data_IF_592864973219
#
_entry.id   IF_592864973219
#
_cell.length_a   1.000
_cell.length_b   1.000
_cell.length_c   1.000
_cell.angle_alpha   90.00
_cell.angle_beta   90.00
_cell.angle_gamma   90.00
#
_symmetry.space_group_name_H-M   'P 1'
#
loop_
_entity.id
_entity.type
_entity.pdbx_description
1 polymer ?
#
# COMPACT_ATOMS: atom_id res chain seq x y z
N UNK A 1 25.64 6.27 -11.77
CA UNK A 1 25.69 6.71 -10.03
C UNK A 1 26.69 6.01 -9.94
N UNK A 2 27.83 6.94 -9.14
CA UNK A 2 29.26 6.72 -8.41
C UNK A 2 28.60 5.92 -7.23
N UNK A 3 29.44 4.80 -6.53
CA UNK A 3 28.96 4.33 -5.73
C UNK A 3 29.02 5.07 -4.38
N UNK A 4 28.56 5.20 -3.72
CA UNK A 4 28.65 6.00 -2.43
C UNK A 4 29.56 5.50 -1.42
N UNK A 5 31.01 6.36 -0.76
CA UNK A 5 31.79 5.63 -0.93
C UNK A 5 31.91 5.17 0.91
N UNK A 6 32.35 4.90 2.05
CA UNK A 6 32.35 3.88 3.03
C UNK A 6 32.50 5.12 4.05
N UNK A 7 31.43 6.22 3.83
CA UNK A 7 30.99 6.64 5.20
C UNK A 7 30.14 6.40 6.20
N UNK A 8 30.57 6.05 7.51
CA UNK A 8 29.74 6.07 8.51
C UNK A 8 28.22 6.38 8.06
N UNK A 9 27.15 5.95 8.01
CA UNK A 9 26.14 5.98 8.08
C UNK A 9 24.93 6.38 9.45
N UNK A 10 25.18 7.89 10.13
CA UNK A 10 24.59 8.46 11.51
C UNK A 10 23.04 8.06 10.60
N UNK A 11 22.34 8.01 12.29
CA UNK A 11 20.82 7.65 12.25
C UNK A 11 20.53 8.58 13.28
N UNK A 12 19.48 9.40 13.46
CA UNK A 12 18.91 10.62 13.76
C UNK A 12 17.69 10.80 13.66
N UNK A 13 16.55 11.77 14.81
CA UNK A 13 15.68 11.85 14.34
C UNK A 13 15.67 13.21 13.65
N UNK A 14 14.72 13.18 12.66
CA UNK A 14 15.20 14.88 11.92
C UNK A 14 13.28 15.01 12.16
N UNK A 15 13.13 16.16 11.41
CA UNK A 15 12.07 17.31 11.37
C UNK A 15 11.08 16.67 10.04
N UNK A 16 9.65 16.62 10.20
CA UNK A 16 9.10 16.82 8.97
C UNK A 16 9.30 17.33 8.01
N UNK A 17 9.70 18.54 7.84
CA UNK A 17 10.19 19.36 6.69
C UNK A 17 11.15 18.84 5.71
N UNK A 18 12.27 17.81 6.61
CA UNK A 18 13.51 17.34 6.08
C UNK A 18 13.15 16.24 5.60
N UNK A 19 12.37 15.37 6.00
CA UNK A 19 11.59 14.20 6.00
C UNK A 19 10.73 14.31 4.12
N UNK A 20 10.12 15.54 4.31
CA UNK A 20 9.63 15.60 3.01
C UNK A 20 10.36 16.64 1.96
N UNK A 21 11.65 16.59 2.20
CA UNK A 21 12.28 17.18 1.42
C UNK A 21 12.87 15.92 0.52
N UNK A 22 13.55 15.15 1.44
CA UNK A 22 13.83 14.14 1.49
C UNK A 22 12.95 13.21 0.59
N UNK A 23 11.91 13.13 0.26
CA UNK A 23 10.57 12.01 -0.65
C UNK A 23 11.08 12.81 -1.89
N UNK A 24 10.44 14.06 -1.89
CA UNK A 24 10.92 14.90 -2.78
C UNK A 24 12.07 15.17 -3.78
N UNK A 25 13.14 14.50 -3.14
CA UNK A 25 14.59 14.36 -3.93
C UNK A 25 14.52 13.46 -5.09
N UNK A 26 15.16 13.67 -6.13
CA UNK A 26 15.69 12.10 -6.99
C UNK A 26 15.87 10.96 -6.53
N UNK A 27 16.66 11.10 -5.50
CA UNK A 27 16.84 9.91 -4.77
C UNK A 27 15.38 9.81 -4.15
N UNK A 28 14.83 10.27 -3.10
CA UNK A 28 14.00 9.61 -2.41
C UNK A 28 12.78 9.13 -3.46
N UNK A 29 12.34 9.94 -4.38
CA UNK A 29 11.47 9.43 -5.94
C UNK A 29 11.81 8.00 -6.20
N UNK A 30 13.21 7.98 -6.65
CA UNK A 30 13.45 6.91 -6.93
C UNK A 30 13.36 5.90 -5.71
N UNK A 31 13.39 5.58 -4.65
CA UNK A 31 13.37 4.56 -3.66
C UNK A 31 11.95 4.38 -3.26
N UNK A 32 10.74 5.23 -4.21
CA UNK A 32 9.57 4.70 -4.00
C UNK A 32 8.51 4.89 -3.18
N UNK A 33 9.06 5.56 -1.87
CA UNK A 33 7.64 6.24 -0.85
C UNK A 33 6.44 5.88 -1.04
N UNK A 34 5.73 4.77 -0.28
CA UNK A 34 4.69 4.85 -0.65
C UNK A 34 3.67 6.00 0.80
N UNK A 35 2.33 6.43 0.53
CA UNK A 35 1.41 7.34 1.25
C UNK A 35 1.93 6.84 2.67
N UNK A 36 1.96 5.40 3.35
CA UNK A 36 1.64 5.19 4.10
C UNK A 36 3.59 5.37 4.97
N UNK A 37 4.53 5.84 4.36
CA UNK A 37 5.16 6.52 4.91
C UNK A 37 5.89 8.22 4.44
N UNK A 38 4.38 8.88 4.29
CA UNK A 38 4.33 10.53 4.80
C UNK A 38 4.09 10.68 6.15
N UNK A 39 5.25 11.57 6.28
CA UNK A 39 4.96 12.28 8.08
C UNK A 39 3.73 12.21 7.98
N UNK A 40 2.33 13.03 7.43
CA UNK A 40 0.99 13.08 7.37
C UNK A 40 0.08 11.54 8.05
N UNK A 41 1.02 10.56 7.58
CA UNK A 41 0.42 9.57 8.01
C UNK A 41 0.61 8.99 9.67
N UNK A 42 1.12 9.66 10.18
CA UNK A 42 1.45 9.58 11.62
C UNK A 42 0.00 10.25 12.33
N UNK A 43 -0.69 10.92 11.84
CA UNK A 43 -1.65 11.76 12.36
C UNK A 43 -2.85 11.01 11.93
N UNK A 44 -2.75 10.23 10.69
CA UNK A 44 -3.72 9.55 10.81
C UNK A 44 -4.30 8.19 11.60
N UNK A 45 -3.17 7.87 12.29
CA UNK A 45 -2.87 6.31 13.06
C UNK A 45 -2.89 6.92 14.66
N UNK A 46 -4.12 6.88 14.82
CA UNK A 46 -4.83 7.01 16.34
C UNK A 46 -3.80 5.97 16.97
N UNK A 47 -3.50 6.62 19.05
CA UNK A 47 -3.25 5.45 19.84
C UNK A 47 -1.47 4.96 19.21
N UNK A 48 -0.51 5.78 17.95
CA UNK A 48 0.47 5.59 17.98
C UNK A 48 1.50 6.61 18.08
N UNK A 49 2.48 6.54 18.80
CA UNK A 49 3.54 7.22 18.53
C UNK A 49 3.91 7.27 17.17
N UNK A 50 4.38 8.22 16.32
CA UNK A 50 5.57 8.84 15.46
C UNK A 50 6.75 8.86 15.61
N UNK A 51 7.49 8.23 15.21
CA UNK A 51 9.33 8.52 15.00
C UNK A 51 9.68 8.82 13.61
N UNK A 52 9.93 10.25 13.11
CA UNK A 52 10.33 10.40 11.94
C UNK A 52 12.22 10.52 11.96
N UNK A 53 12.64 9.13 11.32
CA UNK A 53 13.81 9.14 11.37
C UNK A 53 14.95 9.04 10.05
N UNK A 54 15.80 9.54 9.87
CA UNK A 54 16.09 9.90 8.56
C UNK A 54 18.09 8.80 8.57
N UNK A 55 18.45 8.49 8.06
CA UNK A 55 20.05 8.80 7.90
C UNK A 55 20.96 8.65 7.06
N UNK A 56 22.03 9.13 6.71
CA UNK A 56 23.36 9.45 5.97
C UNK A 56 24.67 9.87 6.41
N UNK A 57 24.98 10.49 5.87
CA UNK A 57 26.68 11.17 5.83
C UNK A 57 26.35 11.90 7.12
N UNK A 58 25.50 13.03 6.83
CA UNK A 58 25.15 14.22 8.05
C UNK A 58 23.53 14.53 7.73
N UNK A 59 22.83 13.94 8.33
CA UNK A 59 20.90 13.38 8.62
C UNK A 59 20.43 15.05 9.09
N UNK A 60 21.50 15.24 9.93
CA UNK A 60 20.99 16.69 10.70
C UNK A 60 21.64 18.04 9.90
N UNK A 61 22.28 17.85 8.85
CA UNK A 61 22.09 18.69 7.56
C UNK A 61 21.02 18.72 6.66
N UNK A 62 21.08 17.21 6.42
CA UNK A 62 19.95 16.71 5.55
C UNK A 62 20.28 16.14 4.64
N UNK A 63 21.70 16.28 4.77
CA UNK A 63 22.53 14.82 3.73
C UNK A 63 22.15 12.85 4.17
N UNK A 64 20.72 12.82 3.64
CA UNK A 64 19.84 11.75 3.76
C UNK A 64 20.38 10.82 2.87
N UNK A 65 20.51 9.24 3.28
CA UNK A 65 20.16 8.55 2.16
C UNK A 65 19.06 7.12 2.28
N UNK A 66 18.22 7.21 3.13
CA UNK A 66 17.21 6.95 3.72
C UNK A 66 16.44 7.50 4.37
N UNK A 67 15.32 7.73 4.86
CA UNK A 67 14.34 7.71 5.96
C UNK A 67 13.20 6.58 6.45
N UNK A 68 12.97 6.57 7.16
CA UNK A 68 11.45 6.12 8.09
C UNK A 68 10.83 7.06 8.94
N UNK A 69 9.35 6.25 9.07
CA UNK A 69 8.02 6.53 9.73
C UNK A 69 8.34 5.63 10.51
N UNK A 70 8.06 5.74 11.69
CA UNK A 70 8.22 4.29 12.45
C UNK A 70 7.01 4.88 13.48
N UNK A 71 5.56 3.73 13.62
CA UNK A 71 5.30 4.32 14.43
C UNK A 71 5.03 2.80 15.29
N UNK A 72 4.92 3.92 16.71
CA UNK A 72 5.22 2.52 17.69
C UNK A 72 3.91 2.47 18.57
N UNK A 73 3.58 1.42 18.87
CA UNK A 73 2.45 1.11 19.90
C UNK A 73 2.59 0.50 21.10
N UNK A 74 2.13 1.00 22.36
CA UNK A 74 2.54 0.70 23.41
C UNK A 74 2.04 -0.84 23.97
N UNK A 75 2.02 -1.54 24.64
CA UNK A 75 1.81 -2.94 25.16
C UNK A 75 1.27 -2.66 26.31
N UNK A 76 0.23 -2.93 26.34
CA UNK A 76 -0.49 -2.53 27.88
C UNK A 76 -0.16 -2.92 28.82
N UNK A 77 -0.20 -1.80 30.18
CA UNK A 77 0.50 -2.13 31.16
C UNK A 77 2.20 -2.13 31.34
N UNK A 78 2.77 -1.90 30.33
CA UNK A 78 4.10 -1.93 29.97
C UNK A 78 4.70 -0.29 29.50
N UNK A 79 6.05 -0.44 30.01
CA UNK A 79 6.67 1.27 29.00
C UNK A 79 7.20 0.45 27.60
N UNK A 80 7.21 -1.00 26.77
CA UNK A 80 7.34 -1.28 25.64
C UNK A 80 6.51 -0.96 24.80
N UNK A 81 7.23 -1.22 23.58
CA UNK A 81 6.50 -0.46 22.37
C UNK A 81 6.14 -1.39 20.80
N UNK A 82 5.69 -1.80 20.86
CA UNK A 82 5.64 -2.31 19.56
C UNK A 82 6.30 -1.11 18.00
N UNK A 83 7.25 -1.84 17.39
CA UNK A 83 7.55 -0.79 16.28
C UNK A 83 6.94 -1.72 15.30
N UNK A 84 6.32 -0.73 14.33
CA UNK A 84 5.76 -0.42 12.84
C UNK A 84 6.55 0.58 11.89
N UNK A 85 6.62 0.31 11.00
CA UNK A 85 7.48 1.13 9.46
C UNK A 85 6.03 0.33 7.80
N UNK A 86 4.98 0.69 8.06
CA UNK A 86 4.01 0.32 6.99
C UNK A 86 4.64 0.51 5.63
N UNK A 87 5.09 -0.13 4.33
CA UNK A 87 5.73 0.01 3.58
C UNK A 87 7.11 0.64 3.40
N UNK A 88 7.17 -0.08 4.66
CA UNK A 88 8.77 0.80 4.83
C UNK A 88 9.93 0.15 5.42
N UNK A 89 10.67 0.62 5.93
CA UNK A 89 11.64 1.78 5.11
C UNK A 89 11.72 2.10 4.16
N UNK A 90 11.95 3.66 3.55
CA UNK A 90 12.10 4.17 2.58
C UNK A 90 13.86 4.20 2.36
N UNK A 91 14.37 3.10 1.75
CA UNK A 91 15.31 2.77 1.54
C UNK A 91 16.36 2.02 0.54
N UNK A 92 17.44 1.81 0.50
CA UNK A 92 18.09 1.07 -0.91
C UNK A 92 18.20 -0.54 -0.65
N UNK A 93 17.18 -0.90 -0.45
CA UNK A 93 17.19 -1.91 -0.71
C UNK A 93 17.94 -3.25 -1.71
N UNK A 94 18.51 -2.41 -2.87
CA UNK A 94 19.84 -3.15 -3.61
C UNK A 94 21.29 -3.02 -2.65
N UNK A 95 21.30 -2.26 -2.31
CA UNK A 95 22.93 -2.06 -0.64
C UNK A 95 22.80 -3.57 -0.85
N UNK A 96 23.47 -4.56 -0.90
CA UNK A 96 23.79 -5.56 -0.17
C UNK A 96 24.28 -5.76 0.65
N UNK A 97 25.10 -4.68 1.53
CA UNK A 97 25.16 -4.79 3.19
C UNK A 97 23.95 -3.67 3.69
N UNK A 98 22.81 -4.05 4.47
CA UNK A 98 21.71 -3.96 4.58
C UNK A 98 21.98 -3.94 5.78
N UNK A 99 22.84 -4.09 6.52
CA UNK A 99 23.10 -3.80 8.40
C UNK A 99 23.83 -2.52 8.15
N UNK A 100 24.32 -1.89 7.04
CA UNK A 100 24.72 -0.69 7.39
C UNK A 100 23.83 0.80 7.63
N UNK A 101 22.24 0.30 7.19
CA UNK A 101 20.88 1.51 7.79
C UNK A 101 20.15 0.38 8.40
N UNK A 102 20.08 -0.70 8.23
CA UNK A 102 19.24 -1.51 9.29
C UNK A 102 19.73 -1.64 10.86
N UNK A 103 21.23 -1.85 11.04
CA UNK A 103 21.81 -1.89 12.34
C UNK A 103 21.35 -0.58 13.27
N UNK A 104 21.88 0.22 12.29
CA UNK A 104 21.92 1.52 13.50
C UNK A 104 19.81 1.74 13.65
N UNK A 105 19.20 1.35 13.00
CA UNK A 105 17.66 1.56 12.97
C UNK A 105 17.43 0.52 14.04
N UNK A 106 17.45 -0.70 13.96
CA UNK A 106 17.14 -1.64 15.24
C UNK A 106 17.63 -1.44 16.36
N UNK A 107 19.26 -0.81 16.19
CA UNK A 107 19.55 0.13 17.68
C UNK A 107 18.59 1.07 17.85
N UNK A 108 18.45 1.88 17.66
CA UNK A 108 17.45 3.36 18.10
C UNK A 108 16.48 2.55 18.02
N UNK A 109 15.52 1.71 17.90
CA UNK A 109 14.45 1.41 18.49
C UNK A 109 14.44 0.53 19.43
N UNK A 110 15.82 -0.31 19.69
CA UNK A 110 16.19 -1.15 21.00
C UNK A 110 16.11 0.54 22.04
N UNK A 111 16.61 1.26 22.10
CA UNK A 111 16.56 2.14 22.83
C UNK A 111 15.72 2.69 23.01
N UNK A 112 15.13 3.27 22.31
CA UNK A 112 13.47 3.61 22.43
C UNK A 112 12.61 2.92 23.08
N UNK A 113 13.00 1.06 23.46
CA UNK A 113 11.98 0.65 24.62
C UNK A 113 11.58 -0.33 23.55
N UNK A 114 11.50 -0.61 22.05
CA UNK A 114 10.77 -1.45 21.34
C UNK A 114 11.16 -2.97 21.40
N UNK A 115 10.15 -3.64 21.88
CA UNK A 115 10.38 -5.29 22.03
C UNK A 115 10.69 -6.05 20.88
N UNK A 116 9.71 -5.26 19.87
CA UNK A 116 9.54 -5.81 18.16
C UNK A 116 9.90 -5.00 17.22
N UNK A 117 9.96 -5.17 15.90
CA UNK A 117 9.84 -4.32 14.63
C UNK A 117 9.26 -5.38 13.56
N UNK A 118 8.68 -4.13 12.78
CA UNK A 118 7.96 -4.66 11.51
C UNK A 118 7.84 -3.82 10.43
N UNK A 119 8.74 -4.65 9.60
CA UNK A 119 8.60 -3.59 8.47
C UNK A 119 8.24 -4.33 6.68
N UNK A 120 8.00 -3.65 6.51
CA UNK A 120 7.24 -3.82 4.66
C UNK A 120 8.36 -3.56 3.62
N UNK A 121 8.87 -4.41 3.48
CA UNK A 121 9.61 -4.17 2.13
C UNK A 121 9.57 -3.18 0.77
N UNK A 122 10.16 -2.09 0.70
CA UNK A 122 9.35 -2.17 -1.32
C UNK A 122 9.69 -2.83 -2.29
N UNK A 123 10.79 -3.44 -2.16
CA UNK A 123 10.67 -4.66 -3.75
C UNK A 123 9.41 -5.75 -4.05
N UNK A 124 9.26 -5.75 -4.78
CA UNK A 124 8.41 -6.97 -5.68
C UNK A 124 8.89 -8.15 -5.35
N UNK A 125 8.03 -8.96 -5.17
CA UNK A 125 8.90 -10.97 -5.10
C UNK A 125 8.42 -11.12 -6.55
N UNK A 126 7.58 -11.19 -6.66
CA UNK A 126 6.74 -12.22 -8.17
C UNK A 126 5.56 -10.79 -8.61
N UNK A 127 5.39 -11.16 -10.48
CA UNK A 127 4.48 -10.58 -10.84
C UNK A 127 3.87 -11.50 -11.91
N UNK A 128 2.54 -11.34 -12.45
CA UNK A 128 1.78 -12.00 -13.16
C UNK A 128 0.87 -10.78 -14.24
N UNK A 129 1.34 -10.93 -15.42
CA UNK A 129 0.42 -10.11 -16.53
C UNK A 129 -0.89 -10.67 -16.34
N UNK A 130 -1.71 -9.67 -16.36
CA UNK A 130 -3.11 -10.09 -16.54
C UNK A 130 -3.52 -10.93 -17.69
N UNK A 131 -2.98 -10.73 -18.97
CA UNK A 131 -3.16 -11.57 -20.14
C UNK A 131 -3.06 -13.05 -19.43
N UNK A 132 -1.65 -13.31 -19.01
CA UNK A 132 -1.47 -14.71 -18.89
C UNK A 132 -2.34 -15.18 -17.54
N UNK A 133 -2.59 -14.15 -17.08
CA UNK A 133 -3.77 -15.12 -15.51
C UNK A 133 -5.01 -15.67 -16.08
N UNK A 134 -5.75 -15.22 -16.77
CA UNK A 134 -6.94 -15.24 -17.86
C UNK A 134 -6.83 -16.85 -18.15
N UNK A 135 -6.10 -17.62 -19.09
CA UNK A 135 -6.53 -19.26 -19.04
C UNK A 135 -6.20 -19.65 -18.01
N UNK A 136 -5.69 -19.43 -16.73
CA UNK A 136 -5.31 -19.95 -15.72
C UNK A 136 -6.00 -20.31 -14.85
N UNK A 137 -7.36 -19.24 -14.40
CA UNK A 137 -8.49 -19.76 -13.88
C UNK A 137 -8.86 -21.26 -13.76
N UNK A 138 -9.36 -21.41 -12.65
CA UNK A 138 -9.79 -22.98 -12.34
C UNK A 138 -9.90 -23.28 -10.79
N UNK A 139 -11.27 -24.39 -10.80
CA UNK A 139 -11.46 -24.61 -9.33
C UNK A 139 -10.66 -25.11 -8.66
N UNK A 140 -10.35 -24.50 -7.28
CA UNK A 140 -9.61 -24.57 -6.28
C UNK A 140 -7.81 -23.88 -6.58
N UNK A 141 -7.64 -23.20 -7.70
CA UNK A 141 -6.44 -22.64 -8.21
C UNK A 141 -6.19 -21.75 -7.33
N UNK A 142 -5.05 -21.43 -7.26
CA UNK A 142 -4.18 -19.85 -6.60
C UNK A 142 -2.91 -19.26 -7.59
N UNK A 143 -2.74 -18.36 -6.72
CA UNK A 143 -1.51 -17.36 -7.16
C UNK A 143 -0.41 -18.32 -7.41
N UNK A 144 -0.01 -18.58 -6.39
CA UNK A 144 0.84 -19.40 -5.69
C UNK A 144 1.39 -20.36 -6.69
N UNK A 145 0.02 -21.48 -7.04
CA UNK A 145 0.42 -22.24 -7.62
C UNK A 145 0.71 -22.56 -9.24
N UNK A 146 0.50 -21.27 -10.02
CA UNK A 146 0.48 -20.71 -11.45
C UNK A 146 2.03 -20.27 -11.57
N UNK A 147 2.96 -20.57 -12.27
CA UNK A 147 4.07 -19.62 -12.99
C UNK A 147 4.07 -18.53 -13.03
N UNK A 148 5.21 -17.41 -12.72
CA UNK A 148 4.82 -16.16 -12.29
C UNK A 148 5.22 -15.67 -13.58
N UNK A 149 4.73 -14.15 -14.77
CA UNK A 149 5.83 -13.80 -15.50
C UNK A 149 7.01 -13.66 -15.68
N UNK A 150 7.40 -13.39 -13.81
CA UNK A 150 8.29 -12.37 -13.23
C UNK A 150 8.73 -12.47 -12.12
N UNK A 151 10.18 -12.92 -12.00
CA UNK A 151 10.16 -13.13 -10.46
C UNK A 151 11.11 -12.14 -10.02
N UNK A 152 10.88 -11.09 -9.35
CA UNK A 152 12.24 -10.44 -9.18
C UNK A 152 13.84 -10.81 -8.62
N UNK A 153 14.72 -10.58 -8.97
CA UNK A 153 15.95 -11.45 -8.23
C UNK A 153 15.78 -9.83 -7.46
N UNK A 154 15.65 -8.98 -7.18
CA UNK A 154 15.92 -8.14 -6.09
C UNK A 154 14.83 -8.60 -4.64
N UNK A 155 13.82 -9.15 -4.89
CA UNK A 155 12.69 -9.06 -4.05
C UNK A 155 13.49 -10.74 -3.06
N UNK A 156 14.14 -11.46 -4.01
CA UNK A 156 14.78 -12.94 -3.89
C UNK A 156 15.20 -12.67 -2.70
N UNK A 157 16.33 -11.64 -3.46
CA UNK A 157 17.86 -11.27 -2.37
C UNK A 157 17.34 -10.81 -1.10
N UNK A 158 16.21 -10.09 -0.87
CA UNK A 158 16.41 -9.18 0.11
C UNK A 158 15.48 -10.02 1.15
N UNK A 159 14.60 -10.94 0.84
CA UNK A 159 13.84 -12.24 1.48
C UNK A 159 14.88 -12.85 1.85
N UNK A 160 15.52 -13.26 1.20
CA UNK A 160 16.95 -14.60 1.94
C UNK A 160 18.21 -13.78 3.09
N UNK A 161 18.13 -12.36 2.43
CA UNK A 161 18.99 -11.53 3.72
C UNK A 161 18.00 -11.11 4.89
N UNK A 162 17.20 -10.87 4.78
CA UNK A 162 16.04 -10.86 5.96
C UNK A 162 16.07 -12.06 6.81
N UNK A 163 16.14 -13.40 6.21
CA UNK A 163 16.09 -14.83 6.85
C UNK A 163 17.17 -14.98 7.48
N UNK A 164 18.06 -14.32 6.79
CA UNK A 164 19.73 -14.73 7.25
C UNK A 164 19.95 -14.05 8.93
N UNK A 165 18.98 -13.05 8.75
CA UNK A 165 19.31 -11.69 9.63
C UNK A 165 18.16 -12.30 10.58
N UNK A 166 17.51 -13.25 10.77
CA UNK A 166 16.64 -13.82 12.30
C UNK A 166 15.22 -13.13 11.88
N UNK A 167 15.06 -12.55 10.81
CA UNK A 167 13.38 -11.88 10.35
C UNK A 167 12.94 -12.87 9.69
N UNK A 168 11.49 -13.10 10.35
CA UNK A 168 10.36 -14.17 10.27
C UNK A 168 8.97 -12.96 9.33
N UNK A 169 8.79 -13.80 8.15
CA UNK A 169 8.06 -13.21 7.25
C UNK A 169 6.53 -13.31 8.17
N UNK A 170 5.68 -12.03 8.35
CA UNK A 170 4.64 -12.62 8.54
C UNK A 170 3.40 -13.37 7.91
N UNK A 171 2.24 -13.79 8.24
CA UNK A 171 1.73 -14.99 7.73
C UNK A 171 2.47 -16.58 7.40
N UNK A 172 3.25 -16.34 7.38
CA UNK A 172 4.19 -17.72 6.88
C UNK A 172 5.18 -17.42 5.73
N UNK A 173 5.52 -18.93 5.66
CA UNK A 173 5.81 -19.00 3.99
C UNK A 173 5.01 -19.82 3.63
N UNK A 174 3.80 -20.01 4.13
CA UNK A 174 2.95 -21.19 3.55
C UNK A 174 1.98 -20.32 2.37
N UNK A 175 1.79 -21.08 0.98
CA UNK A 175 0.41 -20.74 0.31
C UNK A 175 -0.61 -20.15 0.66
N UNK A 176 -0.96 -20.40 2.38
CA UNK A 176 -2.35 -20.19 2.82
C UNK A 176 -2.50 -18.04 2.35
N UNK A 177 -3.89 -18.12 1.64
CA UNK A 177 -4.36 -16.82 1.25
C UNK A 177 -4.84 -15.81 2.12
N UNK A 178 -4.92 -16.31 3.71
CA UNK A 178 -5.51 -15.59 4.48
C UNK A 178 -4.67 -14.37 4.81
N UNK A 179 -3.54 -13.69 4.56
CA UNK A 179 -2.91 -12.30 5.25
C UNK A 179 -3.05 -12.50 6.46
N UNK A 180 -3.34 -13.40 7.08
CA UNK A 180 -3.82 -13.65 8.97
C UNK A 180 -2.37 -13.22 9.90
N UNK A 181 -1.15 -12.42 9.27
CA UNK A 181 -0.56 -11.58 9.55
C UNK A 181 0.02 -10.37 9.52
N UNK A 182 -0.46 -10.06 8.04
CA UNK A 182 0.00 -9.13 7.20
C UNK A 182 -1.00 -8.00 7.43
N UNK A 183 -0.57 -6.42 7.81
CA UNK A 183 -1.26 -5.40 8.03
C UNK A 183 -1.77 -4.57 6.36
N UNK A 184 -0.65 -4.88 5.25
CA UNK A 184 -0.85 -4.96 4.53
C UNK A 184 -0.85 -5.88 3.40
N UNK A 185 -1.75 -5.78 2.08
CA UNK A 185 -2.21 -6.77 1.54
C UNK A 185 -0.76 -7.30 0.53
N UNK A 186 -0.88 -8.56 0.50
CA UNK A 186 0.29 -9.50 -0.30
C UNK A 186 0.65 -9.36 -1.44
N UNK A 187 -0.61 -9.54 -1.95
CA UNK A 187 -1.27 -9.41 -3.29
C UNK A 187 -1.62 -8.18 -3.79
N UNK A 188 -1.37 -7.18 -4.73
CA UNK A 188 -1.73 -5.89 -5.19
C UNK A 188 -1.80 -6.06 -6.44
N UNK A 189 -2.87 -5.29 -6.81
CA UNK A 189 -2.74 -5.01 -8.71
C UNK A 189 -2.09 -3.44 -9.05
N UNK A 190 -1.10 -3.91 -9.63
CA UNK A 190 -0.65 -2.36 -10.52
C UNK A 190 -0.89 -2.57 -12.01
N UNK A 191 -1.30 -1.00 -12.57
CA UNK A 191 -1.21 -0.45 -13.78
C UNK A 191 0.05 -0.13 -14.44
N UNK A 192 0.69 -0.03 -15.30
CA UNK A 192 1.64 0.67 -15.37
C UNK A 192 1.65 1.46 -16.55
N UNK A 193 1.79 3.03 -15.70
CA UNK A 193 1.85 4.44 -16.55
C UNK A 193 2.82 4.62 -17.26
N UNK A 194 3.53 4.55 -17.18
CA UNK A 194 4.89 5.44 -17.10
C UNK A 194 5.32 4.74 -19.02
N UNK A 195 5.76 5.97 -19.41
CA UNK A 195 5.61 5.78 -21.04
C UNK A 195 4.80 5.18 -22.22
N UNK A 196 3.56 5.49 -21.25
CA UNK A 196 1.94 5.02 -22.01
C UNK A 196 1.51 6.43 -22.39
N UNK A 197 0.50 6.26 -23.46
CA UNK A 197 -0.27 7.53 -23.80
C UNK A 197 -1.98 6.89 -23.21
N UNK A 198 -2.43 7.71 -23.10
CA UNK A 198 -4.26 7.56 -22.89
C UNK A 198 -4.87 6.44 -23.65
N UNK A 199 -4.49 6.30 -25.43
CA UNK A 199 -4.87 5.28 -26.02
C UNK A 199 -4.23 4.07 -25.85
N UNK A 200 -2.85 3.57 -24.98
CA UNK A 200 -2.97 2.64 -24.54
C UNK A 200 -3.16 2.41 -23.46
N UNK A 201 -3.48 3.26 -22.82
CA UNK A 201 -4.04 2.64 -21.48
C UNK A 201 -5.52 2.47 -21.62
N UNK A 202 -6.12 2.95 -22.75
CA UNK A 202 -7.49 2.67 -23.10
C UNK A 202 -7.52 1.08 -24.06
N UNK A 203 -6.72 1.07 -24.94
CA UNK A 203 -6.20 -0.41 -25.29
C UNK A 203 -6.36 -1.77 -24.65
N UNK A 204 -5.00 -1.18 -23.76
CA UNK A 204 -4.98 -2.46 -22.53
C UNK A 204 -6.18 -2.86 -21.60
N UNK A 205 -7.01 -2.24 -21.79
CA UNK A 205 -8.65 -2.60 -21.03
C UNK A 205 -9.27 -3.25 -21.95
N UNK A 206 -9.91 -4.68 -21.33
CA UNK A 206 -10.62 -5.81 -22.25
C UNK A 206 -11.95 -4.78 -22.80
N UNK A 207 -12.36 -5.62 -23.42
CA UNK A 207 -13.69 -5.26 -24.22
C UNK A 207 -14.77 -5.18 -23.46
N UNK A 208 -15.01 -5.87 -22.06
CA UNK A 208 -15.80 -5.96 -21.03
C UNK A 208 -15.68 -4.29 -20.32
N UNK A 209 -14.81 -4.02 -19.78
CA UNK A 209 -14.12 -2.94 -19.51
C UNK A 209 -14.21 -1.44 -20.45
N UNK A 210 -14.20 -1.85 -21.51
CA UNK A 210 -14.25 -0.43 -22.12
C UNK A 210 -15.99 -0.77 -22.58
N UNK A 211 -16.34 -1.37 -22.89
CA UNK A 211 -17.77 -1.75 -23.41
C UNK A 211 -18.46 -0.47 -21.32
N UNK A 212 -18.27 -1.41 -20.62
CA UNK A 212 -18.56 -0.18 -19.41
C UNK A 212 -18.13 0.75 -18.71
N UNK A 213 -17.26 1.31 -19.97
CA UNK A 213 -16.89 2.78 -19.50
C UNK A 213 -17.77 3.55 -20.38
N UNK A 214 -17.97 3.14 -22.05
CA UNK A 214 -19.03 3.69 -22.65
C UNK A 214 -20.23 4.13 -22.07
N UNK A 215 -20.91 2.44 -21.53
CA UNK A 215 -22.27 2.55 -21.17
C UNK A 215 -22.41 3.34 -20.11
N UNK A 216 -21.21 3.76 -19.18
CA UNK A 216 -21.50 4.65 -17.90
C UNK A 216 -21.52 6.04 -18.70
N UNK A 217 -21.22 6.62 -19.49
CA UNK A 217 -21.20 8.08 -19.94
C UNK A 217 -22.03 7.90 -21.14
N UNK A 218 -22.54 6.70 -21.65
CA UNK A 218 -24.33 7.00 -22.49
C UNK A 218 -25.41 7.33 -21.16
N UNK A 219 -24.95 6.23 -20.22
CA UNK A 219 -26.17 6.81 -19.52
C UNK A 219 -26.32 8.03 -18.69
N UNK A 220 -25.29 8.60 -18.75
CA UNK A 220 -25.18 10.02 -18.55
C UNK A 220 -24.36 10.03 -16.89
N UNK A 221 -23.70 8.83 -16.67
CA UNK A 221 -23.07 9.10 -15.32
C UNK A 221 -21.89 10.11 -15.26
N UNK A 222 -21.82 10.88 -14.36
CA UNK A 222 -21.39 12.13 -14.30
C UNK A 222 -20.18 11.69 -13.26
N UNK A 223 -18.58 12.14 -13.58
CA UNK A 223 -17.55 12.06 -12.13
C UNK A 223 -17.34 13.12 -11.51
N UNK A 224 -17.10 13.62 -10.69
CA UNK A 224 -16.53 14.84 -9.97
C UNK A 224 -15.70 14.04 -8.77
N UNK A 225 -14.82 15.82 -8.68
CA UNK A 225 -13.91 15.36 -7.43
C UNK A 225 -14.67 16.23 -6.23
N UNK A 226 -14.88 15.54 -5.04
CA UNK A 226 -15.78 16.04 -4.15
C UNK A 226 -14.71 16.35 -2.87
N UNK A 227 -15.42 16.37 -2.10
CA UNK A 227 -14.28 17.49 -0.70
C UNK A 227 -15.19 16.71 0.59
N UNK A 228 -14.38 17.23 1.60
CA UNK A 228 -14.26 16.55 2.86
C UNK A 228 -16.13 16.02 3.55
N UNK A 229 -16.79 17.20 2.96
CA UNK A 229 -17.89 17.26 2.52
C UNK A 229 -19.31 16.27 2.66
N UNK A 230 -18.44 14.99 1.64
CA UNK A 230 -18.91 14.25 0.88
C UNK A 230 -18.42 12.79 1.57
N UNK A 231 -18.21 12.90 3.04
CA UNK A 231 -17.28 12.04 3.44
C UNK A 231 -17.86 10.86 3.94
N UNK A 232 -19.34 11.45 4.77
CA UNK A 232 -20.38 11.08 5.07
C UNK A 232 -21.13 10.28 4.12
N UNK A 233 -21.43 10.42 2.89
CA UNK A 233 -22.04 9.34 2.19
C UNK A 233 -21.18 8.54 1.69
N UNK A 234 -19.56 8.84 1.18
CA UNK A 234 -18.73 7.84 1.03
C UNK A 234 -18.73 6.51 2.30
N UNK A 235 -18.64 7.07 3.89
CA UNK A 235 -18.88 5.97 4.51
C UNK A 235 -20.22 5.36 4.01
N UNK A 236 -21.21 5.91 4.17
CA UNK A 236 -22.09 5.09 3.73
C UNK A 236 -22.97 4.28 2.50
N UNK A 237 -22.04 4.53 1.50
CA UNK A 237 -21.69 3.46 0.38
C UNK A 237 -20.61 2.61 0.69
N UNK A 238 -20.02 2.78 1.49
CA UNK A 238 -18.66 1.60 1.82
C UNK A 238 -19.30 1.01 2.92
N UNK A 239 -20.56 0.87 3.64
CA UNK A 239 -20.97 0.35 4.66
C UNK A 239 -22.25 -0.48 3.27
N UNK A 240 -22.61 -0.27 2.34
CA UNK A 240 -23.42 -1.05 1.71
C UNK A 240 -22.62 -2.25 0.98
N UNK A 241 -21.19 -1.86 0.40
CA UNK A 241 -20.04 -2.17 -0.18
C UNK A 241 -19.72 -3.70 0.80
N UNK A 242 -19.57 -3.12 2.13
CA UNK A 242 -18.97 -4.17 2.95
C UNK A 242 -20.10 -5.58 3.33
N UNK A 243 -21.53 -4.90 3.65
CA UNK A 243 -22.32 -5.55 3.24
C UNK A 243 -22.45 -7.20 2.43
N UNK A 244 -22.71 -6.10 1.27
CA UNK A 244 -22.69 -6.56 -0.18
C UNK A 244 -21.72 -7.91 0.08
N UNK A 245 -20.67 -7.52 -0.32
CA UNK A 245 -19.31 -8.05 -0.12
C UNK A 245 -18.87 -9.16 0.42
N UNK A 246 -19.30 -9.18 1.99
CA UNK A 246 -18.95 -9.40 2.84
C UNK A 246 -18.06 -9.64 3.57
N UNK A 247 -17.18 -8.25 3.77
CA UNK A 247 -15.91 -8.03 4.27
C UNK A 247 -16.27 -7.00 5.11
N UNK A 248 -15.00 -6.29 6.31
CA UNK A 248 -15.22 -5.08 6.91
C UNK A 248 -13.73 -4.74 7.21
N UNK A 249 -13.64 -3.40 7.04
CA UNK A 249 -12.57 -2.60 7.10
C UNK A 249 -12.43 -2.30 8.67
N UNK A 250 -13.55 -2.04 8.87
CA UNK A 250 -13.18 -1.17 10.57
C UNK A 250 -13.32 -0.19 10.55
N UNK A 251 -13.09 1.17 9.68
CA UNK A 251 -12.42 2.38 9.29
C UNK A 251 -13.93 3.21 9.79
N UNK A 252 -13.88 4.03 10.89
CA UNK A 252 -15.25 4.94 11.05
C UNK A 252 -14.83 6.32 9.78
N UNK A 253 -15.75 7.29 10.43
CA UNK A 253 -15.93 8.29 9.28
C UNK A 253 -14.72 9.37 9.71
N UNK A 254 -14.36 9.50 10.99
CA UNK A 254 -13.67 10.16 11.42
C UNK A 254 -12.41 9.64 11.37
N UNK A 255 -12.34 8.33 11.22
CA UNK A 255 -10.89 7.88 10.31
C UNK A 255 -10.43 8.63 8.89
N UNK A 256 -11.67 8.56 8.08
CA UNK A 256 -11.63 8.97 6.75
C UNK A 256 -11.73 10.32 6.73
N UNK A 257 -11.82 10.89 7.61
CA UNK A 257 -11.71 12.97 8.09
C UNK A 257 -10.44 13.30 8.44
N UNK A 258 -9.72 12.49 9.24
CA UNK A 258 -8.32 12.64 9.64
C UNK A 258 -7.60 12.18 8.62
N UNK A 259 -8.04 11.19 7.72
CA UNK A 259 -6.73 10.72 6.61
C UNK A 259 -6.99 11.99 6.05
N UNK A 260 -7.85 12.35 5.23
CA UNK A 260 -8.60 13.05 4.46
C UNK A 260 -7.58 14.60 4.54
N UNK A 261 -7.91 15.16 5.80
CA UNK A 261 -7.28 16.50 6.30
C UNK A 261 -5.81 15.98 6.53
N UNK A 262 -5.18 15.20 7.14
CA UNK A 262 -3.61 14.91 7.22
C UNK A 262 -3.04 15.19 5.98
N UNK A 263 -3.75 14.26 4.95
CA UNK A 263 -2.69 14.13 3.76
C UNK A 263 -3.22 15.25 2.59
N UNK A 264 -3.69 16.14 2.94
CA UNK A 264 -4.29 17.67 2.56
C UNK A 264 -3.76 18.65 2.81
N UNK A 265 -3.51 18.62 4.08
CA UNK A 265 -2.55 18.95 4.76
C UNK A 265 -0.81 19.68 4.52
N UNK A 266 -0.63 18.25 4.41
CA UNK A 266 1.18 17.70 3.91
C UNK A 266 1.28 18.10 2.20
N UNK A 267 0.23 18.19 1.55
CA UNK A 267 0.26 18.79 0.34
C UNK A 267 -1.49 18.70 -0.18
N UNK A 268 -1.41 19.94 -0.97
CA UNK A 268 -3.43 20.10 -1.40
C UNK A 268 -3.36 19.11 -2.40
N UNK A 269 -4.38 18.22 -2.34
CA UNK A 269 -4.99 17.12 -3.42
C UNK A 269 -4.21 16.07 -3.12
N UNK A 270 -3.38 16.06 -2.63
CA UNK A 270 -2.67 14.20 -2.05
C UNK A 270 -3.81 13.32 -1.91
N UNK A 271 -4.92 13.88 -1.42
CA UNK A 271 -6.50 12.69 -1.12
C UNK A 271 -7.31 13.21 -1.43
N UNK A 272 -7.63 12.50 -2.96
CA UNK A 272 -9.17 13.06 -3.92
C UNK A 272 -9.92 12.01 -3.04
N UNK A 273 -11.15 12.79 -3.82
CA UNK A 273 -12.45 11.54 -3.28
C UNK A 273 -13.36 11.73 -4.78
N UNK A 274 -13.32 10.52 -5.25
CA UNK A 274 -14.30 10.72 -6.68
C UNK A 274 -15.55 10.30 -6.30
N UNK A 275 -16.94 10.98 -6.81
CA UNK A 275 -17.99 10.25 -6.79
C UNK A 275 -18.31 10.30 -8.23
N UNK A 276 -19.17 9.39 -8.39
CA UNK A 276 -19.56 8.95 -9.59
C UNK A 276 -21.58 9.17 -9.62
N UNK A 277 -21.51 10.35 -10.03
CA UNK A 277 -23.32 10.69 -9.85
C UNK A 277 -24.26 10.11 -11.42
N UNK A 278 -25.12 9.93 -10.94
CA UNK A 278 -26.61 9.65 -12.10
C UNK A 278 -28.00 10.03 -11.21
N UNK A 279 -28.69 11.19 -12.70
CA UNK A 279 -29.89 10.88 -11.72
C UNK A 279 -29.70 11.85 -10.41
N UNK A 280 -28.34 12.72 -10.08
CA UNK A 280 -28.68 13.48 -8.45
C UNK A 280 -27.94 12.29 -7.43
N UNK A 281 -28.04 11.31 -7.42
CA UNK A 281 -27.81 10.13 -6.56
C UNK A 281 -26.20 10.16 -6.80
N UNK A 282 -25.12 9.61 -5.95
CA UNK A 282 -24.15 9.02 -5.68
C UNK A 282 -24.06 7.55 -5.74
N UNK A 283 -23.77 6.92 -6.30
CA UNK A 283 -23.61 5.80 -7.09
C UNK A 283 -22.43 4.90 -7.07
N UNK A 284 -21.88 5.58 -6.68
CA UNK A 284 -20.08 5.37 -6.00
C UNK A 284 -18.82 6.35 -5.64
N UNK A 285 -18.53 6.10 -4.61
CA UNK A 285 -17.12 6.46 -4.29
C UNK A 285 -15.71 5.79 -4.24
N UNK A 286 -14.79 6.78 -4.48
CA UNK A 286 -13.74 6.13 -4.84
C UNK A 286 -12.49 7.30 -4.40
N UNK A 287 -11.51 6.76 -3.36
CA UNK A 287 -10.48 7.56 -2.65
C UNK A 287 -9.26 6.94 -3.82
N UNK A 288 -8.48 8.65 -4.30
CA UNK A 288 -6.91 8.32 -5.13
C UNK A 288 -6.40 8.73 -4.28
N UNK A 289 -5.31 8.51 -3.47
CA UNK A 289 -4.02 9.05 -3.15
C UNK A 289 -3.30 8.98 -3.92
N UNK A 290 -1.92 10.35 -4.35
CA UNK A 290 -0.81 10.29 -4.75
C UNK A 290 0.02 10.81 -3.96
N UNK A 291 1.54 10.28 -4.08
CA UNK A 291 2.96 10.31 -3.92
C UNK A 291 4.35 10.72 -4.74
N UNK A 292 4.39 11.41 -5.18
CA UNK A 292 5.61 11.43 -6.54
C UNK A 292 4.93 10.80 -6.71
N UNK A 293 5.59 9.76 -7.68
CA UNK A 293 5.05 9.13 -8.99
C UNK A 293 4.33 8.04 -9.28
N UNK A 294 3.25 8.16 -7.96
CA UNK A 294 2.87 6.24 -7.44
C UNK A 294 1.67 7.21 -6.61
N UNK A 295 0.30 6.73 -7.97
CA UNK A 295 -1.05 7.13 -7.68
C UNK A 295 -1.54 5.43 -7.15
N UNK A 296 -2.39 5.56 -5.90
CA UNK A 296 -3.03 4.19 -5.12
C UNK A 296 -4.67 4.62 -5.20
N UNK A 297 -5.57 3.70 -6.06
CA UNK A 297 -6.80 3.99 -5.37
C UNK A 297 -6.87 3.09 -4.42
N UNK A 298 -6.73 3.06 -2.99
CA UNK A 298 -6.96 2.86 -1.84
C UNK A 298 -8.20 1.75 -0.81
N UNK A 299 -9.59 2.98 -1.22
CA UNK A 299 -10.65 2.22 -1.06
C UNK A 299 -11.88 2.56 -1.88
N UNK A 300 -12.58 2.26 -2.42
CA UNK A 300 -13.66 2.23 -3.18
C UNK A 300 -14.80 1.63 -2.68
N UNK A 301 -16.38 2.53 -2.60
CA UNK A 301 -17.68 2.42 -2.18
C UNK A 301 -18.42 2.07 -3.63
N UNK A 302 -19.74 1.27 -3.08
CA UNK A 302 -21.33 1.38 -4.38
C UNK A 302 -21.96 1.23 -3.79
N UNK A 303 -23.40 1.67 -4.55
CA UNK A 303 -24.46 1.31 -4.19
C UNK A 303 -24.62 -0.15 -4.45
N UNK A 304 -25.96 -0.72 -3.84
CA UNK A 304 -26.11 -1.95 -4.58
C UNK A 304 -27.19 -2.47 -5.78
N UNK A 305 -27.68 -0.98 -5.64
CA UNK A 305 -28.55 -0.49 -7.00
C UNK A 305 -28.39 0.05 -8.17
N UNK A 306 -28.85 0.20 -9.17
CA UNK A 306 -28.74 0.56 -10.58
C UNK A 306 -27.16 0.44 -11.20
N UNK A 307 -26.41 -0.63 -10.17
CA UNK A 307 -25.00 -1.32 -10.85
C UNK A 307 -25.00 -1.16 -12.31
N UNK A 308 -25.97 -1.33 -13.14
CA UNK A 308 -26.17 -1.88 -14.69
C UNK A 308 -25.62 -0.46 -15.51
N UNK A 309 -25.77 0.96 -14.90
CA UNK A 309 -25.04 2.57 -15.27
C UNK A 309 -23.61 2.19 -14.60
N UNK A 310 -23.10 0.75 -14.07
CA UNK A 310 -21.48 0.77 -14.44
C UNK A 310 -20.41 1.71 -13.54
N UNK A 311 -21.20 2.74 -12.65
CA UNK A 311 -20.90 3.76 -12.05
C UNK A 311 -18.99 3.69 -11.23
N UNK A 312 -18.54 2.64 -11.05
CA UNK A 312 -17.82 1.82 -10.17
C UNK A 312 -16.17 2.27 -12.30
N UNK A 313 -16.68 1.58 -12.64
CA UNK A 313 -15.99 1.44 -14.19
C UNK A 313 -15.90 3.61 -14.70
N UNK A 314 -16.42 3.99 -14.66
CA UNK A 314 -16.77 5.44 -15.08
C UNK A 314 -15.65 6.11 -14.00
N UNK A 315 -15.87 6.31 -12.33
CA UNK A 315 -14.91 6.47 -11.89
C UNK A 315 -13.33 5.86 -11.79
N UNK A 316 -13.07 4.63 -12.36
CA UNK A 316 -11.61 4.21 -12.25
C UNK A 316 -11.13 4.60 -13.34
N UNK A 317 -12.09 4.36 -14.55
CA UNK A 317 -11.32 5.08 -15.88
C UNK A 317 -10.92 6.66 -15.75
N UNK A 318 -11.65 7.34 -14.93
CA UNK A 318 -11.42 8.96 -14.82
C UNK A 318 -10.10 8.88 -13.81
N UNK A 319 -9.76 8.08 -12.64
CA UNK A 319 -9.21 8.22 -11.65
C UNK A 319 -7.48 7.50 -12.59
N UNK A 320 -8.03 7.00 -13.50
CA UNK A 320 -6.78 6.19 -14.25
C UNK A 320 -6.05 7.01 -15.28
N UNK A 321 -6.66 7.97 -15.70
CA UNK A 321 -6.67 9.11 -16.30
C UNK A 321 -6.17 10.32 -15.65
N UNK A 322 -6.63 10.73 -14.77
CA UNK A 322 -6.10 11.70 -13.85
C UNK A 322 -4.58 11.31 -12.94
N UNK A 323 -4.62 10.38 -12.63
CA UNK A 323 -3.19 9.69 -12.24
C UNK A 323 -1.85 10.02 -13.35
N UNK A 324 -2.63 9.45 -14.62
CA UNK A 324 -1.94 9.56 -16.22
C UNK A 324 -1.37 11.18 -15.93
N UNK A 325 -2.24 11.70 -16.13
CA UNK A 325 -1.77 13.35 -16.41
C UNK A 325 -0.89 13.96 -15.14
N UNK A 326 -1.07 13.64 -13.99
CA UNK A 326 -0.08 14.01 -12.85
C UNK A 326 1.32 13.77 -13.05
N UNK A 327 1.78 12.39 -14.01
CA UNK A 327 2.64 11.93 -14.35
C UNK A 327 3.10 10.74 -13.34
N UNK A 328 2.20 10.24 -12.77
CA UNK A 328 2.32 8.93 -12.24
C UNK A 328 3.21 7.85 -13.18
N UNK A 329 3.83 7.19 -12.49
CA UNK A 329 4.78 6.14 -13.23
C UNK A 329 3.82 4.46 -13.23
N UNK A 330 2.75 4.55 -11.87
CA UNK A 330 2.33 3.32 -11.69
C UNK A 330 0.52 3.82 -11.02
N UNK A 331 -0.12 2.65 -11.18
CA UNK A 331 -1.55 3.18 -10.95
C UNK A 331 -1.71 1.51 -9.87
N UNK A 332 -1.45 2.16 -8.50
CA UNK A 332 -1.77 0.83 -7.68
C UNK A 332 -3.28 0.74 -7.23
N UNK A 333 -3.99 -0.37 -8.00
CA UNK A 333 -5.29 -0.78 -7.48
C UNK A 333 -5.44 -1.89 -6.15
N UNK A 334 -4.65 -1.44 -5.36
CA UNK A 334 -4.50 -2.28 -3.80
C UNK A 334 -4.18 -3.58 -4.19
N UNK A 335 -5.01 -4.11 -2.85
CA UNK A 335 -5.10 -5.60 -2.32
C UNK A 335 -6.18 -6.59 -3.56
N UNK A 336 -5.38 -7.51 -3.88
CA UNK A 336 -6.10 -8.53 -4.67
C UNK A 336 -6.45 -10.18 -3.73
N UNK A 337 -7.65 -11.02 -4.01
CA UNK A 337 -7.31 -12.05 -3.09
C UNK A 337 -6.22 -13.13 -4.16
N UNK A 338 -5.30 -13.99 -3.45
CA UNK A 338 -4.45 -15.02 -4.12
C UNK A 338 -5.68 -15.98 -5.64
N UNK A 339 -7.14 -16.09 -5.53
CA UNK A 339 -7.62 -17.01 -5.69
C UNK A 339 -7.57 -16.46 -7.20
N UNK A 340 -7.89 -18.01 -7.84
CA UNK A 340 -7.67 -18.00 -9.53
C UNK A 340 -9.11 -18.95 -9.77
N UNK A 341 -9.95 -19.32 -8.53
CA UNK A 341 -11.19 -19.99 -9.06
C UNK A 341 -12.50 -19.26 -9.13
N UNK A 342 -12.98 -19.04 -9.81
CA UNK A 342 -14.62 -18.37 -10.36
C UNK A 342 -15.81 -18.55 -9.53
N UNK A 343 -15.30 -19.98 -9.09
CA UNK A 343 -16.22 -20.64 -8.30
C UNK A 343 -16.10 -19.40 -6.48
N UNK A 344 -15.09 -18.88 -6.21
CA UNK A 344 -14.99 -18.06 -5.35
C UNK A 344 -15.23 -17.01 -4.98
N UNK A 345 -15.77 -16.51 -4.21
CA UNK A 345 -16.61 -14.83 -4.27
C UNK A 345 -15.45 -13.42 -4.23
N UNK A 346 -14.05 -14.16 -3.66
CA UNK A 346 -13.60 -12.81 -3.75
C UNK A 346 -12.53 -12.93 -5.28
N UNK A 347 -12.53 -13.81 -5.97
CA UNK A 347 -12.65 -13.85 -7.46
C UNK A 347 -12.94 -13.07 -8.46
N UNK A 348 -13.93 -11.95 -7.70
CA UNK A 348 -14.84 -11.24 -8.74
C UNK A 348 -14.21 -9.92 -8.73
N UNK A 349 -13.28 -10.09 -7.63
CA UNK A 349 -12.21 -8.69 -7.21
C UNK A 349 -11.24 -8.70 -8.54
N UNK A 350 -10.83 -9.70 -7.81
CA UNK A 350 -9.00 -9.84 -9.34
C UNK A 350 -9.89 -10.00 -10.80
N UNK A 351 -11.19 -10.77 -10.95
CA UNK A 351 -11.48 -10.18 -12.34
C UNK A 351 -11.81 -9.12 -12.75
N UNK A 352 -12.29 -8.69 -12.09
CA UNK A 352 -12.49 -6.82 -12.20
C UNK A 352 -11.27 -6.27 -12.39
N UNK A 353 -10.20 -6.63 -11.26
CA UNK A 353 -8.74 -5.59 -12.29
C UNK A 353 -8.34 -6.17 -12.84
N UNK A 354 -7.91 -7.61 -13.06
CA UNK A 354 -7.16 -8.24 -14.88
C UNK A 354 -8.23 -7.47 -16.04
N UNK A 355 -9.05 -7.05 -15.98
CA UNK A 355 -9.58 -6.09 -16.94
C UNK A 355 -8.92 -5.01 -17.18
N UNK A 356 -8.34 -4.68 -16.63
CA UNK A 356 -7.43 -2.79 -16.91
C UNK A 356 -6.05 -3.21 -17.51
N UNK A 357 -5.81 -4.22 -18.19
CA UNK A 357 -4.76 -5.07 -18.56
C UNK A 357 -3.73 -4.67 -17.85
N UNK A 358 -3.49 -4.44 -16.40
CA UNK A 358 -2.28 -4.67 -15.58
C UNK A 358 -1.66 -6.00 -14.92
N UNK A 359 -0.97 -5.74 -14.01
CA UNK A 359 -0.49 -7.28 -13.73
C UNK A 359 -1.08 -7.43 -12.15
N UNK A 360 -0.96 -8.50 -11.65
CA UNK A 360 -1.08 -8.81 -9.87
C UNK A 360 0.75 -8.82 -9.60
N UNK A 361 0.90 -8.30 -8.34
CA UNK A 361 2.49 -8.12 -8.05
C UNK A 361 1.94 -8.63 -6.42
N UNK A 362 3.43 -9.91 -6.48
CA UNK A 362 3.18 -10.11 -4.78
C UNK A 362 4.08 -9.05 -4.10
N UNK A 363 3.87 -8.59 -3.47
CA UNK A 363 5.37 -8.45 -2.62
C UNK A 363 6.01 -9.16 -1.47
N UNK A 364 6.90 -8.27 -1.27
CA UNK A 364 7.93 -9.19 0.17
C UNK A 364 7.30 -9.41 1.41
N UNK A 365 5.85 -8.64 1.54
CA UNK A 365 4.69 -8.54 2.79
C UNK A 365 5.77 -8.06 3.69
N UNK A 366 5.18 -8.54 5.31
CA UNK A 366 5.67 -8.06 5.96
C UNK A 366 6.67 -8.87 7.40
N UNK A 367 7.62 -8.29 7.41
CA UNK A 367 8.81 -9.18 7.68
C UNK A 367 8.91 -8.26 9.85
N UNK A 368 9.00 -9.27 10.61
CA UNK A 368 9.18 -8.72 11.86
C UNK A 368 10.32 -9.70 12.62
N UNK A 369 10.64 -8.86 13.62
CA UNK A 369 11.85 -9.08 14.07
C UNK A 369 11.67 -8.70 15.50
N UNK A 370 11.85 -9.78 16.72
CA UNK A 370 12.03 -9.44 18.14
C UNK A 370 13.02 -8.76 18.31
N UNK A 371 13.19 -7.55 19.15
CA UNK A 371 14.48 -6.65 19.82
C UNK A 371 15.21 -6.79 21.03
N UNK A 372 16.17 -7.83 21.22
CA UNK A 372 16.91 -8.05 22.90
C UNK A 372 16.68 -9.68 22.57
N UNK A 373 16.73 -9.45 23.98
CA UNK A 373 16.44 -10.87 24.87
C UNK A 373 15.33 -11.67 24.83
N UNK A 374 15.14 -12.89 25.91
CA UNK A 374 13.72 -13.94 25.53
C UNK A 374 12.95 -12.84 25.88
N UNK A 375 13.18 -12.03 27.19
CA UNK A 375 11.75 -11.69 27.45
C UNK A 375 10.69 -10.78 26.79
N UNK A 376 11.78 -9.90 25.80
CA UNK A 376 11.37 -8.96 24.30
C UNK A 376 10.69 -10.46 23.17
N UNK A 377 11.14 -11.57 23.43
CA UNK A 377 10.59 -12.45 22.68
C UNK A 377 9.15 -13.18 23.11
N UNK A 378 9.04 -13.30 24.68
CA UNK A 378 7.80 -13.40 25.31
C UNK A 378 7.02 -12.16 25.26
N UNK A 379 7.25 -11.10 25.24
CA UNK A 379 6.29 -9.95 24.74
C UNK A 379 6.13 -10.14 23.55
N UNK A 380 6.61 -10.54 22.40
CA UNK A 380 6.19 -10.37 21.02
C UNK A 380 5.30 -11.44 20.80
N UNK A 381 5.42 -12.77 21.30
CA UNK A 381 4.38 -13.83 21.13
C UNK A 381 3.34 -13.39 21.95
N UNK A 382 3.18 -12.40 22.99
CA UNK A 382 2.04 -12.11 23.86
C UNK A 382 1.08 -10.99 23.31
N UNK A 383 2.23 -10.31 22.20
CA UNK A 383 1.15 -8.91 21.53
C UNK A 383 0.69 -9.59 20.50
N UNK A 384 1.34 -10.59 19.37
CA UNK A 384 0.49 -11.19 18.53
C UNK A 384 -0.25 -12.29 19.07
N UNK A 385 -1.06 -12.73 19.95
CA UNK A 385 -1.56 -13.68 20.78
C UNK A 385 -3.07 -12.24 20.90
N UNK A 386 -2.51 -11.18 21.37
CA UNK A 386 -3.59 -10.14 21.84
C UNK A 386 -4.22 -9.44 20.52
N UNK A 387 -3.11 -9.36 19.61
CA UNK A 387 -3.61 -8.92 17.81
C UNK A 387 -4.81 -9.43 17.56
N UNK A 388 -4.37 -11.25 17.70
CA UNK A 388 -5.42 -12.26 17.07
C UNK A 388 -6.86 -12.35 17.70
N UNK A 389 -7.14 -11.45 18.95
CA UNK A 389 -8.35 -11.73 19.39
C UNK A 389 -8.90 -10.30 19.46
N UNK A 390 -8.38 -9.24 18.87
CA UNK A 390 -9.36 -8.26 18.35
C UNK A 390 -9.31 -7.82 16.73
#
# INVERSE_FOLDING_TARGET
VRPVGNRPVTLCPITARTYRAFLASPRGTALGAGFLQCPSWADVKEGWRALLLGWGPDPEAGELTGVALVLLRQFPGTRKYFAYLPEGPVADWRDPDVDRWLGPLLEHLRRAGAFAVRIGPSPAYRRWDAALLKPLTGPGRRLGDVLASEVDPLGTAVAERLRARGWSRCGGDGTGDDGGGDAQPRYVFHVPLAGRTTDDLWAGLNQEWRRNVRRAQKEGVEVVVGSAADLPEFCRLLAVTERRDGFRLGRSLAYYERQYAALNAEEPGRMKLYLARHQGEILAAHTLITVGRRAWYQTGASADHRREVRPSNALQWRMLLDAHALGADMYDMRGVPSTLDPGERAYGLLRWKLGTGGRVVETLGEWEKPLGGSANHALHRAFQAYLKRR
#
